data_IF_652899930037
#
_entry.id   IF_652899930037
#
_cell.length_a   1.000
_cell.length_b   1.000
_cell.length_c   1.000
_cell.angle_alpha   90.00
_cell.angle_beta   90.00
_cell.angle_gamma   90.00
#
_symmetry.space_group_name_H-M   'P 1'
#
loop_
_entity.id
_entity.type
_entity.pdbx_description
1 polymer ?
#
# COMPACT_ATOMS: atom_id res chain seq x y z
N UNK A 1 -23.74 5.02 -15.91
CA UNK A 1 -22.72 5.43 -15.87
C UNK A 1 -21.33 4.09 -16.57
N UNK A 2 -21.07 4.55 -17.74
CA UNK A 2 -20.39 3.46 -18.45
C UNK A 2 -19.16 2.83 -18.38
N UNK A 3 -18.37 4.17 -17.48
CA UNK A 3 -17.45 3.51 -17.02
C UNK A 3 -17.37 2.30 -15.63
N UNK A 4 -18.36 2.63 -14.68
CA UNK A 4 -18.57 1.31 -13.48
C UNK A 4 -19.04 0.34 -14.83
N UNK A 5 -19.56 0.35 -15.39
CA UNK A 5 -20.50 -1.65 -16.32
C UNK A 5 -19.18 -1.98 -17.18
N UNK A 6 -17.75 -1.34 -17.54
CA UNK A 6 -16.87 -1.51 -17.97
C UNK A 6 -16.04 -2.46 -17.00
N UNK A 7 -15.71 -1.27 -15.60
CA UNK A 7 -15.02 -1.90 -15.04
C UNK A 7 -15.34 -3.57 -13.97
N UNK A 8 -17.24 -3.34 -14.37
CA UNK A 8 -17.60 -4.49 -13.20
C UNK A 8 -17.56 -5.94 -14.20
N UNK A 9 -17.59 -5.79 -15.94
CA UNK A 9 -17.57 -6.70 -17.04
C UNK A 9 -15.70 -7.15 -16.81
N UNK A 10 -15.09 -6.12 -16.72
CA UNK A 10 -13.74 -6.58 -16.71
C UNK A 10 -13.16 -7.15 -15.60
N UNK A 11 -13.53 -6.83 -14.22
CA UNK A 11 -13.47 -7.71 -12.75
C UNK A 11 -14.09 -9.26 -13.27
N UNK A 12 -15.47 -9.35 -13.67
CA UNK A 12 -15.86 -10.77 -13.74
C UNK A 12 -15.53 -11.82 -15.14
N UNK A 13 -14.73 -11.62 -15.80
CA UNK A 13 -13.69 -11.86 -16.98
C UNK A 13 -12.36 -12.33 -16.49
N UNK A 14 -11.77 -11.39 -15.45
CA UNK A 14 -10.72 -11.58 -14.80
C UNK A 14 -10.75 -12.58 -13.57
N UNK A 15 -12.08 -12.63 -13.06
CA UNK A 15 -11.53 -13.44 -11.88
C UNK A 15 -12.67 -15.07 -12.79
N UNK A 16 -13.05 -14.90 -13.29
CA UNK A 16 -13.36 -16.29 -14.50
C UNK A 16 -11.78 -16.70 -15.08
N UNK A 17 -11.49 -16.08 -15.93
CA UNK A 17 -9.96 -16.85 -15.80
C UNK A 17 -9.31 -17.24 -14.81
N UNK A 18 -8.86 -16.51 -13.68
CA UNK A 18 -8.45 -16.97 -12.70
C UNK A 18 -8.89 -18.43 -12.35
N UNK A 19 -10.35 -18.69 -12.04
CA UNK A 19 -10.74 -19.78 -11.46
C UNK A 19 -10.33 -20.69 -12.78
N UNK A 20 -10.71 -20.72 -14.14
CA UNK A 20 -10.53 -21.81 -14.98
C UNK A 20 -9.03 -22.08 -14.88
N UNK A 21 -8.07 -21.34 -15.51
CA UNK A 21 -6.13 -21.26 -15.17
C UNK A 21 -6.17 -22.44 -14.04
N UNK A 22 -6.79 -21.91 -12.28
CA UNK A 22 -6.41 -22.62 -11.65
C UNK A 22 -7.14 -24.22 -11.20
N UNK A 23 -8.07 -23.89 -11.59
CA UNK A 23 -9.23 -25.04 -11.71
C UNK A 23 -9.70 -24.78 -10.10
N UNK A 24 -10.33 -23.88 -9.85
CA UNK A 24 -10.57 -23.52 -8.68
C UNK A 24 -12.25 -23.81 -7.91
N UNK A 25 -12.43 -24.58 -7.16
CA UNK A 25 -13.69 -25.47 -7.23
C UNK A 25 -14.49 -24.36 -6.07
N UNK A 26 -13.96 -23.73 -5.38
CA UNK A 26 -14.89 -22.69 -4.41
C UNK A 26 -14.64 -21.59 -5.14
N UNK A 27 -15.66 -20.85 -5.48
CA UNK A 27 -15.99 -19.63 -5.64
C UNK A 27 -15.97 -18.89 -5.21
N UNK A 28 -16.81 -18.74 -4.00
CA UNK A 28 -17.31 -17.83 -2.66
C UNK A 28 -16.07 -17.79 -2.07
N UNK A 29 -14.94 -18.39 -1.62
CA UNK A 29 -14.33 -18.33 -1.26
C UNK A 29 -12.80 -17.43 -2.03
N UNK A 30 -12.61 -17.37 -3.26
CA UNK A 30 -11.84 -16.47 -3.40
C UNK A 30 -13.06 -15.25 -3.84
N UNK A 31 -13.61 -15.34 -3.91
CA UNK A 31 -14.36 -14.09 -3.86
C UNK A 31 -14.88 -12.94 -2.81
N UNK A 32 -14.69 -14.07 -1.76
CA UNK A 32 -15.00 -13.50 -0.37
C UNK A 32 -13.48 -12.68 -0.14
N UNK A 33 -12.33 -13.19 -0.75
CA UNK A 33 -11.04 -13.08 -0.30
C UNK A 33 -10.47 -11.61 -1.15
N UNK A 34 -11.06 -11.63 -2.29
CA UNK A 34 -10.79 -10.22 -3.16
C UNK A 34 -11.47 -8.71 -2.49
N UNK A 35 -12.68 -9.28 -1.80
CA UNK A 35 -13.57 -8.52 -1.24
C UNK A 35 -12.61 -7.61 0.37
N UNK A 36 -12.36 -8.82 0.88
CA UNK A 36 -11.53 -8.39 2.18
C UNK A 36 -10.18 -7.65 1.93
N UNK A 37 -9.33 -8.08 1.01
CA UNK A 37 -7.82 -7.36 0.24
C UNK A 37 -8.51 -5.86 -0.20
N UNK A 38 -9.88 -5.73 -1.35
CA UNK A 38 -10.12 -4.37 -1.73
C UNK A 38 -10.55 -3.63 -0.17
N UNK A 39 -11.43 -4.77 0.52
CA UNK A 39 -11.61 -3.57 1.60
C UNK A 39 -10.13 -2.91 2.64
N UNK A 40 -9.03 -3.73 2.57
CA UNK A 40 -7.89 -4.01 3.43
C UNK A 40 -6.79 -2.81 2.55
N UNK A 41 -6.77 -2.72 1.25
CA UNK A 41 -5.92 -2.12 0.53
C UNK A 41 -4.68 -1.19 1.47
N UNK A 42 -3.69 -1.27 1.07
CA UNK A 42 -2.33 -0.39 1.56
C UNK A 42 -2.29 -0.74 3.10
N UNK A 43 -2.92 -1.99 3.35
CA UNK A 43 -3.15 -2.21 5.05
C UNK A 43 -1.81 -3.31 5.05
N UNK A 44 -1.03 -3.39 5.93
CA UNK A 44 -0.62 -4.47 6.41
C UNK A 44 -1.48 -6.09 6.64
N UNK A 45 -1.44 -6.78 6.30
CA UNK A 45 -1.98 -8.06 6.64
C UNK A 45 -1.22 -9.47 6.51
N UNK A 46 -1.70 -10.33 6.94
CA UNK A 46 -1.13 -11.87 6.88
C UNK A 46 -1.96 -12.80 6.74
N UNK A 47 -1.68 -14.27 6.15
CA UNK A 47 -2.36 -15.26 6.22
C UNK A 47 -3.53 -15.22 7.66
N UNK A 48 -2.98 -14.96 8.56
CA UNK A 48 -3.67 -15.25 9.71
C UNK A 48 -4.49 -14.60 9.89
N UNK A 49 -4.27 -13.37 9.51
CA UNK A 49 -5.12 -12.17 9.97
C UNK A 49 -6.47 -12.02 9.16
N UNK A 50 -5.79 -12.29 7.67
CA UNK A 50 -7.09 -12.43 6.88
C UNK A 50 -8.21 -13.97 6.98
N UNK A 51 -7.86 -15.11 7.52
CA UNK A 51 -8.37 -15.79 8.24
C UNK A 51 -9.22 -16.04 9.05
N UNK A 52 -8.76 -15.21 10.39
CA UNK A 52 -9.52 -13.91 10.87
C UNK A 52 -10.83 -13.51 10.58
N UNK A 53 -10.69 -12.79 9.71
CA UNK A 53 -11.42 -11.65 9.00
C UNK A 53 -12.23 -12.68 8.54
N UNK A 54 -11.90 -13.90 7.42
CA UNK A 54 -12.86 -14.63 6.90
C UNK A 54 -13.94 -14.97 7.23
N UNK A 55 -13.58 -15.73 8.57
CA UNK A 55 -14.04 -16.45 9.59
C UNK A 55 -14.99 -15.63 10.41
N UNK A 56 -15.09 -14.52 10.25
CA UNK A 56 -15.98 -13.60 10.90
C UNK A 56 -16.93 -13.36 10.16
N UNK A 57 -16.40 -13.01 8.85
CA UNK A 57 -17.30 -12.71 7.96
C UNK A 57 -18.23 -13.54 7.19
N UNK A 58 -17.86 -14.85 6.63
CA UNK A 58 -18.35 -16.25 6.07
C UNK A 58 -18.93 -17.26 7.44
N UNK A 59 -18.29 -17.11 8.76
CA UNK A 59 -18.74 -18.10 9.71
C UNK A 59 -18.01 -19.29 9.81
N UNK A 60 -16.91 -19.29 8.68
CA UNK A 60 -16.00 -20.60 8.38
C UNK A 60 -15.03 -20.12 8.26
N UNK A 61 -13.74 -21.02 8.65
CA UNK A 61 -12.65 -20.85 8.04
C UNK A 61 -12.08 -21.13 6.62
N UNK A 62 -11.13 -20.77 6.02
CA UNK A 62 -9.82 -21.30 5.35
C UNK A 62 -8.80 -21.71 5.65
N UNK A 63 -8.29 -22.00 5.39
CA UNK A 63 -6.75 -22.35 5.72
C UNK A 63 -5.92 -21.51 5.25
N UNK A 64 -4.36 -20.76 6.44
CA UNK A 64 -3.74 -20.36 5.62
C UNK A 64 -2.66 -20.35 4.38
N UNK A 65 -2.64 -22.03 4.37
CA UNK A 65 -2.16 -21.98 2.72
C UNK A 65 -3.07 -22.27 1.69
N UNK A 66 -4.48 -21.84 1.72
CA UNK A 66 -5.51 -22.02 0.43
C UNK A 66 -5.43 -20.30 0.58
N UNK A 67 -4.98 -19.36 1.65
CA UNK A 67 -5.20 -18.54 1.38
C UNK A 67 -3.68 -17.84 0.69
N UNK A 68 -2.86 -18.21 1.49
CA UNK A 68 -1.66 -17.67 0.11
C UNK A 68 -1.67 -18.44 -0.62
N UNK A 69 -2.52 -19.73 -1.51
CA UNK A 69 -2.35 -19.88 -2.64
C UNK A 69 -3.35 -19.38 -3.43
N UNK A 70 -4.79 -18.87 -2.69
CA UNK A 70 -5.22 -17.81 -3.56
C UNK A 70 -4.82 -16.39 -3.77
N UNK A 71 -3.80 -15.91 -3.00
CA UNK A 71 -2.77 -14.44 -3.13
C UNK A 71 -2.16 -14.68 -3.87
N UNK A 72 -1.10 -15.97 -4.09
CA UNK A 72 -0.30 -16.27 -4.97
C UNK A 72 -1.20 -16.04 -6.53
N UNK A 73 -2.23 -16.79 -6.83
CA UNK A 73 -3.11 -16.70 -7.89
C UNK A 73 -3.53 -15.42 -8.04
N UNK A 74 -3.63 -14.83 -7.42
CA UNK A 74 -3.95 -13.15 -7.75
C UNK A 74 -2.81 -12.33 -8.33
N UNK A 75 -1.59 -12.61 -7.88
CA UNK A 75 -0.40 -12.10 -8.23
C UNK A 75 0.08 -12.28 -9.87
N UNK A 76 -0.10 -13.63 -9.53
CA UNK A 76 0.06 -14.51 -10.78
C UNK A 76 -0.38 -14.10 -12.33
N UNK A 77 -1.61 -13.30 -11.86
CA UNK A 77 -2.91 -12.66 -12.83
C UNK A 77 -2.82 -11.44 -12.78
N UNK A 78 -1.90 -10.31 -12.05
CA UNK A 78 -1.80 -9.66 -12.53
C UNK A 78 -2.93 -8.31 -11.19
N UNK A 79 -3.61 -8.76 -10.66
CA UNK A 79 -4.85 -8.36 -10.52
C UNK A 79 -4.29 -7.65 -8.86
N UNK A 80 -3.18 -8.31 -8.02
CA UNK A 80 -2.80 -8.20 -6.82
C UNK A 80 -1.15 -7.82 -6.99
N UNK A 81 -0.37 -6.99 -6.36
CA UNK A 81 0.81 -6.47 -6.36
C UNK A 81 0.97 -6.80 -4.81
N UNK A 82 2.14 -7.17 -4.47
CA UNK A 82 2.92 -7.82 -3.14
C UNK A 82 3.81 -6.98 -2.93
N UNK A 83 3.59 -5.56 -1.47
CA UNK A 83 4.85 -5.04 -1.03
C UNK A 83 5.28 -5.72 0.34
N UNK A 84 6.54 -6.12 0.59
CA UNK A 84 7.31 -6.85 1.79
C UNK A 84 7.63 -5.98 2.47
N UNK A 85 7.96 -5.59 3.73
CA UNK A 85 8.54 -4.68 4.82
C UNK A 85 9.81 -5.38 4.85
N UNK A 86 10.98 -4.12 5.13
CA UNK A 86 12.14 -3.76 5.13
C UNK A 86 12.59 -2.99 6.38
N UNK A 87 13.49 -3.60 7.09
CA UNK A 87 13.80 -2.90 8.47
C UNK A 87 14.68 -1.87 7.91
N UNK A 88 14.97 -0.23 7.40
CA UNK A 88 15.55 0.43 7.35
C UNK A 88 16.96 -0.10 8.16
N UNK A 89 16.98 0.45 9.58
CA UNK A 89 17.85 0.48 10.54
C UNK A 89 18.61 -1.00 10.83
N UNK A 90 17.60 -2.39 10.73
CA UNK A 90 18.31 -3.47 10.85
C UNK A 90 18.92 -3.99 9.33
N UNK A 91 18.71 -3.69 8.26
CA UNK A 91 18.88 -4.11 6.97
C UNK A 91 18.39 -5.33 6.53
N UNK A 92 17.61 -5.72 6.67
CA UNK A 92 16.62 -6.59 6.63
C UNK A 92 15.39 -6.65 6.34
N UNK A 93 14.78 -7.65 5.02
CA UNK A 93 13.44 -8.18 5.11
C UNK A 93 12.85 -8.69 5.95
N UNK A 94 11.24 -8.22 6.01
CA UNK A 94 10.53 -8.84 7.32
C UNK A 94 9.28 -9.88 6.45
N UNK A 95 9.02 -10.43 6.17
CA UNK A 95 8.28 -11.28 4.89
C UNK A 95 6.89 -11.08 5.60
N UNK A 96 6.13 -11.01 6.80
CA UNK A 96 4.57 -10.84 6.97
C UNK A 96 4.97 -9.79 8.25
N UNK A 97 3.66 -9.20 8.62
CA UNK A 97 2.62 -8.88 7.42
C UNK A 97 3.53 -8.02 6.22
N UNK A 98 2.59 -8.23 5.63
CA UNK A 98 3.21 -7.00 4.10
C UNK A 98 1.12 -6.54 3.52
N UNK A 99 1.99 -5.64 2.53
CA UNK A 99 0.74 -4.64 1.98
C UNK A 99 0.54 -5.55 0.62
N UNK A 100 -0.81 -4.88 0.43
CA UNK A 100 -1.03 -5.72 -0.94
C UNK A 100 -2.08 -4.08 -1.88
N UNK A 101 -1.53 -4.23 -3.07
CA UNK A 101 -1.93 -3.14 -3.90
C UNK A 101 -2.96 -3.57 -4.90
N UNK A 102 -3.70 -3.04 -5.34
CA UNK A 102 -4.37 -3.74 -6.83
C UNK A 102 -3.78 -3.07 -8.06
N UNK A 103 -3.78 -3.73 -8.79
CA UNK A 103 -2.83 -3.34 -10.01
C UNK A 103 -3.63 -1.80 -11.30
N UNK A 104 -4.96 -2.10 -10.73
CA UNK A 104 -5.91 -1.32 -11.30
C UNK A 104 -7.21 -0.97 -10.25
N UNK A 105 -7.34 0.36 -9.60
CA UNK A 105 -7.83 0.68 -8.64
C UNK A 105 -9.67 0.52 -9.01
N UNK A 106 -9.74 0.68 -10.74
CA UNK A 106 -10.98 0.59 -11.09
C UNK A 106 -11.84 -0.43 -10.84
N UNK A 107 -10.87 -1.66 -10.95
CA UNK A 107 -10.93 -3.17 -10.68
C UNK A 107 -12.01 -3.08 -9.31
N UNK A 108 -10.21 -2.72 -8.42
CA UNK A 108 -10.87 -2.54 -6.74
C UNK A 108 -12.18 -2.06 -6.75
N UNK A 109 -12.32 -0.52 -7.00
CA UNK A 109 -13.78 -0.02 -6.57
C UNK A 109 -15.12 -0.69 -7.40
N UNK A 110 -14.59 -1.60 -8.42
CA UNK A 110 -15.90 -1.68 -8.98
C UNK A 110 -16.45 -3.02 -8.04
N UNK A 111 -15.92 -3.91 -7.50
CA UNK A 111 -15.87 -5.11 -6.42
C UNK A 111 -16.09 -4.87 -5.66
N UNK A 112 -16.05 -2.86 -4.83
CA UNK A 112 -16.66 -2.39 -3.43
C UNK A 112 -17.92 -1.69 -4.26
N UNK A 113 -18.39 -2.38 -5.37
CA UNK A 113 -19.27 -1.25 -5.67
C UNK A 113 -19.51 0.20 -5.76
N UNK A 114 -18.66 0.94 -5.56
CA UNK A 114 -17.87 2.25 -5.16
C UNK A 114 -18.26 2.79 -4.19
N UNK A 115 -18.90 2.05 -3.33
CA UNK A 115 -18.89 2.20 -1.84
C UNK A 115 -18.10 2.58 -0.45
N UNK A 116 -16.91 2.04 -0.61
CA UNK A 116 -16.05 2.52 0.04
C UNK A 116 -14.92 3.16 -0.56
N UNK A 117 -14.98 4.63 -0.47
CA UNK A 117 -13.64 5.46 -1.24
C UNK A 117 -13.06 5.85 0.42
N UNK A 118 -12.33 5.62 0.76
CA UNK A 118 -11.14 5.51 1.42
C UNK A 118 -9.82 6.06 0.70
N UNK A 119 -9.94 7.67 0.68
CA UNK A 119 -9.12 8.75 -0.42
C UNK A 119 -7.48 7.76 0.33
N UNK A 120 -7.42 8.19 0.97
CA UNK A 120 -5.74 8.32 1.91
C UNK A 120 -5.41 6.47 0.93
N UNK A 121 -6.01 5.28 1.31
CA UNK A 121 -5.42 4.33 1.05
C UNK A 121 -5.73 3.98 -0.51
N UNK A 122 -6.79 4.81 -1.47
CA UNK A 122 -6.49 5.05 -2.91
C UNK A 122 -5.57 5.68 -3.33
N UNK A 123 -5.18 6.81 -2.78
CA UNK A 123 -3.96 7.70 -3.54
C UNK A 123 -2.71 6.89 -2.58
N UNK A 124 -2.54 6.04 -1.97
CA UNK A 124 -1.49 5.19 -1.95
C UNK A 124 -0.92 4.15 -2.88
N UNK A 125 -2.39 3.60 -3.33
CA UNK A 125 -2.51 2.89 -4.09
C UNK A 125 -1.99 3.17 -5.50
N UNK A 126 -2.71 4.50 -5.85
CA UNK A 126 -2.00 5.20 -7.10
C UNK A 126 -0.65 5.60 -7.44
N UNK A 127 -0.12 5.92 -5.88
CA UNK A 127 1.38 6.72 -6.38
C UNK A 127 2.04 5.26 -6.04
N UNK A 128 1.43 3.86 -5.47
CA UNK A 128 2.61 2.54 -5.78
C UNK A 128 2.79 2.48 -7.44
N UNK A 129 1.19 2.32 -7.67
CA UNK A 129 1.90 1.79 -9.20
C UNK A 129 2.08 2.86 -10.06
N UNK A 130 2.42 3.79 -9.71
CA UNK A 130 2.79 5.50 -10.58
C UNK A 130 4.61 4.67 -10.05
N UNK A 131 5.24 4.30 -9.39
CA UNK A 131 6.31 4.13 -8.77
C UNK A 131 6.71 2.81 -9.52
N UNK A 132 6.19 1.51 -9.56
CA UNK A 132 6.25 0.83 -10.06
C UNK A 132 6.39 0.79 -11.81
N UNK A 133 5.93 1.94 -12.47
CA UNK A 133 5.48 2.46 -13.90
C UNK A 133 6.90 2.86 -14.17
N UNK A 134 7.15 3.64 -13.39
CA UNK A 134 8.61 4.18 -13.47
C UNK A 134 10.05 3.21 -12.81
N UNK A 135 9.56 1.87 -12.90
CA UNK A 135 10.52 0.72 -13.00
C UNK A 135 11.18 0.52 -11.20
N UNK A 136 10.83 1.46 -10.62
CA UNK A 136 10.99 1.10 -8.97
C UNK A 136 10.72 -0.53 -8.32
N UNK A 137 11.91 -1.20 -7.78
CA UNK A 137 11.70 -1.91 -6.60
C UNK A 137 11.16 -1.39 -5.43
N UNK A 138 9.57 -1.60 -4.78
CA UNK A 138 9.28 -0.84 -3.96
C UNK A 138 9.42 -1.76 -2.58
N UNK A 139 9.34 -1.50 -1.64
CA UNK A 139 9.00 -1.89 -0.23
C UNK A 139 8.29 -1.29 0.95
N UNK A 140 8.06 -2.16 1.50
CA UNK A 140 6.79 -1.06 2.70
C UNK A 140 8.39 -0.65 3.89
N UNK A 141 8.61 0.41 4.61
CA UNK A 141 9.55 0.84 5.32
C UNK A 141 9.19 0.39 7.00
N UNK A 142 10.18 0.48 7.35
CA UNK A 142 9.78 0.14 9.01
C UNK A 142 10.93 0.82 10.00
N UNK A 143 10.70 1.79 10.66
CA UNK A 143 12.30 2.45 11.58
C UNK A 143 11.84 1.80 12.88
N UNK A 144 12.42 1.53 13.57
CA UNK A 144 12.54 1.37 14.90
C UNK A 144 13.14 2.83 15.89
N UNK A 145 12.22 3.30 16.65
CA UNK A 145 12.42 4.50 17.07
C UNK A 145 11.81 3.90 18.76
N UNK A 146 12.77 4.92 19.61
CA UNK A 146 12.31 4.52 21.21
C UNK A 146 12.13 6.26 21.80
N UNK A 147 10.81 5.94 22.18
CA UNK A 147 9.50 7.24 23.24
C UNK A 147 9.58 6.52 24.57
N UNK A 148 9.96 7.67 25.03
CA UNK A 148 9.21 7.51 26.38
C UNK A 148 8.12 8.13 27.38
N UNK A 149 7.32 7.18 27.68
CA UNK A 149 5.65 7.16 27.79
C UNK A 149 5.51 7.80 28.76
N UNK A 150 4.40 8.47 29.28
CA UNK A 150 3.95 9.12 30.37
C UNK A 150 4.35 9.02 31.84
N UNK A 151 4.57 7.64 31.79
CA UNK A 151 5.55 7.41 32.95
C UNK A 151 6.94 7.01 33.00
N UNK A 152 7.20 7.75 32.39
CA UNK A 152 8.97 7.95 32.26
C UNK A 152 9.85 6.76 31.50
N UNK A 153 9.19 5.78 31.27
CA UNK A 153 9.21 4.27 30.62
C UNK A 153 9.74 4.56 29.26
N UNK A 154 11.00 4.14 29.04
CA UNK A 154 11.78 3.77 27.63
C UNK A 154 10.57 2.40 27.18
N UNK A 155 10.25 2.85 25.66
CA UNK A 155 9.60 1.84 25.12
C UNK A 155 10.04 2.36 23.47
N UNK A 156 9.99 1.03 22.53
CA UNK A 156 10.23 0.95 21.25
C UNK A 156 9.19 0.97 20.43
N UNK A 157 8.77 2.04 19.86
CA UNK A 157 8.33 2.52 18.62
C UNK A 157 8.67 1.77 17.44
N UNK A 158 7.59 1.11 16.48
CA UNK A 158 7.56 0.83 14.29
C UNK A 158 6.91 2.47 14.64
N UNK A 159 7.85 2.75 13.26
CA UNK A 159 7.02 4.17 12.85
C UNK A 159 7.37 3.25 11.37
N UNK A 160 5.86 2.98 10.55
CA UNK A 160 6.61 3.40 8.83
C UNK A 160 6.73 3.69 8.16
N UNK A 161 7.47 3.55 6.94
CA UNK A 161 7.20 4.38 5.50
C UNK A 161 6.49 3.76 4.86
N UNK A 162 5.90 4.47 3.80
CA UNK A 162 4.47 3.66 2.98
C UNK A 162 5.63 3.12 2.21
N UNK A 163 6.85 3.79 1.03
CA UNK A 163 7.85 3.13 0.28
C UNK A 163 8.91 3.70 0.58
N UNK A 164 9.99 2.25 0.59
CA UNK A 164 11.15 2.55 0.19
C UNK A 164 11.00 2.53 -1.33
N UNK A 165 11.74 2.98 -2.16
CA UNK A 165 11.84 2.87 -3.66
C UNK A 165 13.54 2.65 -4.01
N UNK A 166 13.30 1.47 -4.56
CA UNK A 166 15.13 1.44 -4.93
C UNK A 166 14.91 0.97 -6.66
N UNK A 167 15.83 1.88 -7.09
CA UNK A 167 16.25 1.44 -8.42
C UNK A 167 17.47 1.55 -8.91
N UNK A 168 18.15 0.86 -9.13
CA UNK A 168 19.96 0.76 -9.29
C UNK A 168 20.61 0.97 -7.91
N UNK A 169 21.46 1.96 -8.14
CA UNK A 169 21.93 2.42 -6.86
C UNK A 169 21.14 3.70 -6.16
N UNK A 170 20.33 4.66 -6.78
CA UNK A 170 18.67 5.60 -6.05
C UNK A 170 18.41 4.39 -5.14
N UNK A 171 17.98 5.28 -4.08
CA UNK A 171 16.81 4.86 -3.47
C UNK A 171 15.92 6.30 -2.46
N UNK A 172 15.25 6.04 -2.30
CA UNK A 172 13.85 7.06 -2.12
C UNK A 172 13.22 6.78 -0.67
N UNK A 173 12.62 7.27 -0.10
CA UNK A 173 12.06 7.13 0.95
C UNK A 173 10.70 8.16 0.85
N UNK A 174 9.50 7.27 0.76
CA UNK A 174 8.18 7.82 0.21
C UNK A 174 7.09 7.77 1.07
N UNK A 175 6.43 8.79 2.01
CA UNK A 175 5.04 9.12 2.39
C UNK A 175 4.40 9.58 2.41
N UNK A 176 3.07 9.22 1.67
CA UNK A 176 1.57 9.24 1.37
C UNK A 176 0.73 10.03 2.77
N UNK A 177 0.07 11.13 1.94
CA UNK A 177 -0.49 11.69 2.77
C UNK A 177 -2.07 12.99 2.10
N UNK A 178 -2.81 12.00 2.44
CA UNK A 178 -4.07 12.64 1.64
C UNK A 178 -4.32 14.09 1.95
N UNK A 179 -4.04 14.68 3.16
CA UNK A 179 -4.01 16.38 3.44
C UNK A 179 -3.18 16.43 4.23
N UNK A 180 -2.18 18.16 4.24
CA UNK A 180 -1.45 18.00 5.65
C UNK A 180 -2.15 19.73 6.35
N UNK A 181 -3.00 20.33 6.39
CA UNK A 181 -3.27 21.19 6.93
C UNK A 181 -3.19 21.77 8.37
N UNK A 182 -2.23 21.15 9.01
CA UNK A 182 -1.72 21.41 10.34
C UNK A 182 -0.47 21.10 10.39
N UNK A 183 0.32 21.84 11.43
CA UNK A 183 1.72 21.44 11.45
C UNK A 183 2.23 20.29 12.30
N UNK A 184 0.71 20.45 13.02
CA UNK A 184 0.73 18.76 14.04
C UNK A 184 0.48 17.47 12.79
N UNK A 185 -0.33 17.61 11.49
CA UNK A 185 -0.58 16.90 10.54
C UNK A 185 1.08 16.51 9.39
N UNK A 186 1.40 17.82 9.47
CA UNK A 186 2.67 17.65 8.91
C UNK A 186 3.92 17.10 9.66
N UNK A 187 3.63 16.98 10.95
CA UNK A 187 4.88 16.41 11.83
C UNK A 187 4.07 14.92 11.83
N UNK A 188 3.36 14.61 11.58
CA UNK A 188 2.71 13.20 12.02
C UNK A 188 3.21 12.19 10.64
N UNK A 189 3.25 12.97 9.18
CA UNK A 189 3.19 12.46 8.18
C UNK A 189 5.02 12.67 8.05
N UNK A 190 5.59 13.72 8.63
CA UNK A 190 7.13 13.34 8.33
C UNK A 190 7.91 12.52 9.64
N UNK A 191 7.20 12.27 10.79
CA UNK A 191 8.07 11.53 11.80
C UNK A 191 8.71 10.49 11.62
N UNK A 192 8.22 9.60 10.84
CA UNK A 192 9.08 8.05 10.37
C UNK A 192 10.25 8.22 9.23
N UNK A 193 9.86 9.66 8.46
CA UNK A 193 11.01 10.21 7.72
C UNK A 193 12.28 11.13 8.15
N UNK A 194 11.62 11.42 9.07
CA UNK A 194 13.07 12.23 10.24
C UNK A 194 13.86 11.60 11.12
N UNK A 195 13.78 10.40 11.41
CA UNK A 195 14.20 9.19 12.08
C UNK A 195 15.39 8.21 11.01
N UNK A 196 14.94 8.57 9.33
CA UNK A 196 16.21 7.68 8.80
C UNK A 196 16.95 8.41 8.93
N UNK A 197 18.46 8.03 9.37
CA UNK A 197 19.54 8.80 9.48
C UNK A 197 20.68 8.55 8.08
N UNK A 198 20.05 8.09 7.20
CA UNK A 198 21.16 8.49 5.65
C UNK A 198 20.76 9.45 4.73
N UNK A 199 21.64 8.88 3.57
CA UNK A 199 21.50 11.08 2.95
C UNK A 199 20.70 10.36 1.96
N UNK A 200 19.41 9.61 1.81
CA UNK A 200 19.00 9.30 0.94
C UNK A 200 17.49 9.92 0.68
N UNK A 201 17.29 10.76 -0.39
CA UNK A 201 15.92 11.54 -0.45
C UNK A 201 14.85 10.88 0.45
N UNK A 202 14.21 12.02 0.82
CA UNK A 202 12.63 11.54 1.59
C UNK A 202 12.12 12.90 1.17
N UNK A 203 10.50 12.32 0.63
CA UNK A 203 9.38 12.58 0.06
C UNK A 203 8.00 12.64 0.67
N UNK A 204 7.48 13.60 0.75
CA UNK A 204 5.54 13.36 1.26
C UNK A 204 4.93 13.18 0.14
N UNK A 205 4.20 12.46 -0.61
CA UNK A 205 3.17 12.73 -1.58
C UNK A 205 1.85 12.84 -0.93
N UNK A 206 1.56 14.43 -1.49
CA UNK A 206 0.23 14.81 -0.95
C UNK A 206 -0.19 15.36 -1.87
N UNK A 207 -1.38 14.90 -1.36
CA UNK A 207 -3.05 15.24 -1.98
C UNK A 207 -3.27 16.93 -1.86
N UNK A 208 -4.53 16.95 -1.98
CA UNK A 208 -5.41 18.58 -2.33
C UNK A 208 -4.72 19.78 -2.57
N UNK A 209 -4.69 20.66 -1.79
CA UNK A 209 -4.28 21.70 -2.38
C UNK A 209 -2.87 22.13 -1.95
N UNK A 210 -2.17 21.36 -1.07
CA UNK A 210 -1.09 21.97 -1.17
C UNK A 210 0.39 21.63 -2.22
N UNK A 211 0.81 22.95 -2.06
CA UNK A 211 2.22 22.98 -3.24
C UNK A 211 2.83 22.33 -3.28
N UNK A 212 3.95 21.92 -3.93
CA UNK A 212 4.91 21.46 -3.90
C UNK A 212 6.40 22.75 -3.20
N UNK A 213 6.98 21.64 -2.13
CA UNK A 213 7.67 22.85 -1.57
C UNK A 213 8.85 21.75 -0.63
N UNK A 214 10.25 22.08 -0.34
CA UNK A 214 11.27 21.85 0.31
C UNK A 214 10.77 22.23 2.34
N UNK A 215 10.66 21.46 2.78
CA UNK A 215 10.74 22.12 4.25
C UNK A 215 11.58 21.84 4.93
N UNK A 216 11.89 22.68 6.14
CA UNK A 216 12.77 23.11 7.47
C UNK A 216 13.58 21.93 7.11
N UNK A 217 12.83 20.34 7.38
CA UNK A 217 14.16 18.87 7.69
C UNK A 217 14.78 18.54 6.35
N UNK A 218 14.55 19.39 5.20
CA UNK A 218 15.12 18.84 3.72
C UNK A 218 14.17 17.63 3.17
N UNK A 219 12.68 17.45 4.20
CA UNK A 219 12.15 16.74 3.56
C UNK A 219 11.17 17.55 2.41
N UNK A 220 11.53 16.65 1.09
CA UNK A 220 10.61 17.67 0.31
C UNK A 220 8.93 16.83 0.07
N UNK A 221 7.99 18.14 -0.79
CA UNK A 221 6.65 17.64 -0.05
C UNK A 221 6.01 18.19 -1.42
N UNK A 222 5.43 17.22 -2.24
CA UNK A 222 5.52 17.23 -3.58
C UNK A 222 3.63 17.17 -3.73
N UNK A 223 3.02 17.87 -4.32
CA UNK A 223 1.96 17.60 -4.61
C UNK A 223 1.29 16.50 -5.69
N UNK A 224 0.57 15.54 -5.64
CA UNK A 224 0.04 14.44 -6.01
C UNK A 224 0.19 14.28 -7.23
N UNK A 225 -0.28 15.52 -7.98
CA UNK A 225 -0.86 16.16 -8.87
C UNK A 225 0.48 16.53 -10.03
N UNK A 226 1.58 16.83 -9.15
CA UNK A 226 2.79 17.45 -10.07
C UNK A 226 3.23 16.29 -9.87
N UNK A 227 3.59 14.85 -9.19
CA UNK A 227 4.31 14.00 -9.21
C UNK A 227 3.24 13.22 -9.99
N UNK A 228 2.14 12.80 -10.39
CA UNK A 228 1.80 12.30 -12.13
C UNK A 228 2.29 12.59 -13.30
N UNK A 229 2.64 14.03 -13.03
CA UNK A 229 2.61 14.75 -14.42
C UNK A 229 3.75 14.60 -14.54
N UNK A 230 4.90 14.61 -13.54
CA UNK A 230 6.42 14.75 -14.06
C UNK A 230 6.26 12.74 -14.61
N UNK A 231 6.76 12.99 -16.09
CA UNK A 231 6.83 12.33 -16.45
C UNK A 231 8.21 11.65 -16.89
N UNK A 232 8.81 12.65 -17.00
CA UNK A 232 10.72 12.76 -16.86
C UNK A 232 11.25 12.12 -15.56
N UNK A 233 10.62 12.33 -14.44
CA UNK A 233 11.38 11.75 -13.64
C UNK A 233 12.21 12.40 -12.56
N UNK A 234 12.02 13.79 -12.15
CA UNK A 234 12.75 14.74 -12.21
C UNK A 234 12.15 15.12 -10.56
N UNK A 235 11.44 15.18 -9.88
CA UNK A 235 10.98 15.13 -8.66
C UNK A 235 11.64 13.98 -7.52
N UNK A 236 12.21 13.12 -8.09
CA UNK A 236 12.49 11.48 -7.17
C UNK A 236 13.91 11.27 -7.49
#
# INVERSE_FOLDING_TARGET
DWSSDVCSSDLGTYIRDIKERYNIRNDDDLSELIDIIASNIGCLTNPTNLENTFKSVKGHSISDTTIQSYLGMLQDAFMLEKAIRYDIKGKHYINTPSKYYFEDVGLRNARLNYRQIDGGHLMENIIYNELRIRGYSIDVGQVEVRITNDDGKKMRKLLEVDFICNSGDKRVYIQSALDMPTQEKIDQETNSLRHIKDGFPKIVIVGGLTPSHVNTDGISIINIIDFLKDTEGNLL
#
